data_IF_763083800427
#
_entry.id   IF_763083800427
#
_cell.length_a   1.000
_cell.length_b   1.000
_cell.length_c   1.000
_cell.angle_alpha   90.00
_cell.angle_beta   90.00
_cell.angle_gamma   90.00
#
_symmetry.space_group_name_H-M   'P 1'
#
loop_
_entity.id
_entity.type
_entity.pdbx_description
1 polymer ?
#
# COMPACT_ATOMS: atom_id res chain seq x y z
N UNK A 1 17.16 17.16 -9.56
CA UNK A 1 17.31 17.05 -8.26
C UNK A 1 17.03 15.26 -7.75
N UNK A 2 17.18 14.32 -7.97
CA UNK A 2 17.22 13.20 -8.08
C UNK A 2 17.77 12.61 -6.24
N UNK A 3 16.13 12.79 -5.16
CA UNK A 3 16.76 12.85 -3.50
C UNK A 3 16.99 11.50 -3.21
N UNK A 4 17.90 11.36 -2.95
CA UNK A 4 18.79 9.64 -2.14
C UNK A 4 17.64 8.86 -1.33
N UNK A 5 17.61 7.88 -2.11
CA UNK A 5 16.58 7.18 -0.87
C UNK A 5 17.63 6.62 0.34
N UNK A 6 16.79 6.90 1.64
CA UNK A 6 17.10 6.50 2.76
C UNK A 6 16.73 5.41 3.36
N UNK A 7 17.40 3.72 3.61
CA UNK A 7 17.28 2.81 4.28
C UNK A 7 16.35 3.27 5.60
N UNK A 8 15.01 2.90 5.34
CA UNK A 8 14.45 2.51 6.54
C UNK A 8 13.92 1.61 7.31
N UNK A 9 14.42 1.06 8.43
CA UNK A 9 14.10 -0.13 9.15
C UNK A 9 12.58 -0.10 9.65
N UNK A 10 11.27 -0.58 9.77
CA UNK A 10 10.13 -0.82 10.98
C UNK A 10 9.83 -2.28 10.92
N UNK A 11 9.12 -2.70 12.11
CA UNK A 11 9.01 -3.72 12.81
C UNK A 11 7.03 -3.81 12.49
N UNK A 12 6.92 -4.95 12.07
CA UNK A 12 4.86 -5.07 11.61
C UNK A 12 5.07 -6.02 11.67
N UNK A 13 4.11 -6.70 11.94
CA UNK A 13 3.26 -8.00 12.20
C UNK A 13 3.10 -8.06 10.36
N UNK A 14 3.61 -8.85 9.85
CA UNK A 14 3.50 -9.11 8.08
C UNK A 14 2.11 -9.40 7.60
N UNK A 15 1.04 -9.88 8.52
CA UNK A 15 0.05 -10.43 8.03
C UNK A 15 -0.81 -9.13 7.93
N UNK A 16 -0.93 -8.23 9.03
CA UNK A 16 -1.07 -7.41 9.26
C UNK A 16 -0.59 -5.62 8.36
N UNK A 17 0.63 -5.67 8.07
CA UNK A 17 1.37 -4.81 6.94
C UNK A 17 0.71 -5.24 5.93
N UNK A 18 0.83 -6.72 5.43
CA UNK A 18 0.12 -6.83 3.86
C UNK A 18 -1.53 -6.48 4.11
N UNK A 19 -2.25 -6.41 4.97
CA UNK A 19 -3.87 -6.01 4.94
C UNK A 19 -3.62 -4.74 4.93
N UNK A 20 -3.13 -3.72 5.79
CA UNK A 20 -3.24 -2.61 5.63
C UNK A 20 -3.11 -2.15 4.07
N UNK A 21 -1.47 -2.52 3.96
CA UNK A 21 -1.58 -1.69 2.84
C UNK A 21 -1.75 -2.18 1.41
N UNK A 22 -2.25 -3.29 1.51
CA UNK A 22 -3.16 -3.70 -0.10
C UNK A 22 -4.68 -2.81 -0.07
N UNK A 23 -5.08 -2.87 1.01
CA UNK A 23 -6.42 -1.92 1.17
C UNK A 23 -5.90 -0.56 1.21
N UNK A 24 -5.36 -0.51 1.13
CA UNK A 24 -4.80 1.81 1.05
C UNK A 24 -4.05 1.53 -0.34
N UNK A 25 -3.41 0.51 -0.90
CA UNK A 25 -3.23 0.48 -2.65
C UNK A 25 -4.28 0.16 -3.26
N UNK A 26 -5.46 -0.11 -2.81
CA UNK A 26 -7.02 -0.23 -3.88
C UNK A 26 -7.98 0.99 -3.57
N UNK A 27 -7.71 1.89 -2.47
CA UNK A 27 -7.83 3.14 -2.44
C UNK A 27 -7.21 4.23 -2.68
N UNK A 28 -6.12 4.57 -3.00
CA UNK A 28 -5.32 5.21 -3.26
C UNK A 28 -5.61 6.02 -4.05
N UNK A 29 -5.61 5.45 -5.57
CA UNK A 29 -5.94 6.44 -6.90
C UNK A 29 -6.84 7.14 -6.71
N UNK A 30 -8.24 6.60 -5.89
CA UNK A 30 -9.54 7.31 -5.52
C UNK A 30 -9.34 8.59 -4.47
N UNK A 31 -8.36 8.40 -3.37
CA UNK A 31 -8.40 9.27 -2.00
C UNK A 31 -7.31 10.34 -3.13
N UNK A 32 -6.27 10.71 -4.06
CA UNK A 32 -5.71 11.19 -4.90
C UNK A 32 -6.70 12.05 -5.86
N UNK A 33 -7.31 11.57 -6.72
CA UNK A 33 -8.63 12.20 -7.08
C UNK A 33 -9.59 13.03 -6.39
N UNK A 34 -9.46 12.19 -5.57
CA UNK A 34 -10.52 13.15 -4.60
C UNK A 34 -9.87 14.51 -3.49
N UNK A 35 -8.50 14.51 -3.52
CA UNK A 35 -7.98 15.26 -3.00
C UNK A 35 -7.72 16.46 -4.18
N UNK A 36 -7.46 16.18 -5.60
CA UNK A 36 -7.32 17.10 -6.61
C UNK A 36 -8.29 17.77 -6.60
N UNK A 37 -9.83 17.11 -6.64
CA UNK A 37 -11.09 17.43 -6.93
C UNK A 37 -10.96 18.73 -5.76
N UNK A 38 -10.91 18.60 -4.40
CA UNK A 38 -11.23 19.45 -3.73
C UNK A 38 -10.39 20.27 -3.34
N UNK A 39 -9.14 20.31 -3.84
CA UNK A 39 -7.97 21.64 -3.58
C UNK A 39 -8.09 22.32 -5.20
N UNK A 40 -8.77 21.79 -6.09
CA UNK A 40 -8.68 22.17 -7.42
C UNK A 40 -7.56 22.53 -8.23
N UNK A 41 -7.51 23.54 -9.00
CA UNK A 41 -6.08 23.63 -9.60
C UNK A 41 -5.15 24.15 -8.57
N UNK A 42 -5.05 24.42 -7.31
CA UNK A 42 -3.81 24.26 -6.26
C UNK A 42 -3.59 23.14 -5.88
N UNK A 43 -3.80 22.02 -6.22
CA UNK A 43 -3.53 20.67 -5.54
C UNK A 43 -3.95 19.80 -6.79
N UNK A 44 -2.10 19.13 -7.23
CA UNK A 44 -2.10 18.27 -7.89
C UNK A 44 -0.59 17.49 -7.84
N UNK A 45 -1.13 16.31 -7.20
CA UNK A 45 -0.01 15.33 -6.77
C UNK A 45 0.56 15.23 -8.26
N UNK A 46 2.23 15.15 -8.61
CA UNK A 46 2.95 15.21 -9.51
C UNK A 46 3.75 14.18 -9.69
N UNK A 47 3.65 13.08 -8.36
CA UNK A 47 4.02 12.58 -7.51
C UNK A 47 3.55 10.87 -7.42
N UNK A 48 2.52 10.89 -8.30
CA UNK A 48 1.77 10.07 -7.60
C UNK A 48 1.81 8.13 -7.68
N UNK A 49 3.01 7.96 -8.92
CA UNK A 49 3.81 6.58 -9.47
C UNK A 49 4.95 6.62 -8.41
N UNK A 50 5.33 7.27 -7.89
CA UNK A 50 6.50 7.69 -6.63
C UNK A 50 5.72 6.92 -5.65
N UNK A 51 4.53 7.51 -5.59
CA UNK A 51 4.11 6.71 -4.22
C UNK A 51 3.74 5.48 -4.10
N UNK A 52 2.47 4.92 -5.73
CA UNK A 52 2.60 3.54 -5.82
C UNK A 52 3.57 2.36 -5.60
N UNK A 53 5.04 2.86 -5.95
CA UNK A 53 5.69 2.08 -6.05
C UNK A 53 6.38 2.07 -4.64
N UNK A 54 6.16 3.17 -3.75
CA UNK A 54 6.84 2.95 -2.28
C UNK A 54 5.45 1.90 -1.68
N UNK A 55 4.29 2.05 -1.90
CA UNK A 55 3.01 1.17 -1.76
C UNK A 55 3.74 -0.64 -1.58
N UNK A 56 3.88 -0.44 -3.32
CA UNK A 56 4.22 -1.88 -3.66
C UNK A 56 4.58 -2.95 -2.83
N UNK A 57 6.66 -1.73 -3.04
CA UNK A 57 7.60 -2.43 -2.30
C UNK A 57 7.66 -2.78 -0.66
N UNK A 58 6.28 -2.31 0.02
CA UNK A 58 5.86 -2.70 1.36
C UNK A 58 5.12 -3.74 1.48
N UNK A 59 3.87 -3.75 0.44
CA UNK A 59 2.82 -4.60 0.36
C UNK A 59 3.91 -6.11 -0.04
N UNK A 60 5.25 -6.22 -1.35
CA UNK A 60 5.34 -7.16 -1.67
C UNK A 60 6.30 -7.40 -0.24
N UNK A 61 7.30 -6.86 0.35
CA UNK A 61 7.88 -7.17 1.34
C UNK A 61 7.33 -8.08 2.49
N UNK A 62 6.09 -7.87 3.01
CA UNK A 62 4.97 -7.90 4.19
C UNK A 62 4.45 -9.67 3.60
N UNK A 63 3.79 -9.41 1.70
CA UNK A 63 3.71 -10.78 1.53
C UNK A 63 4.82 -12.16 1.55
N UNK A 64 5.83 -11.55 0.95
CA UNK A 64 7.16 -12.14 1.40
C UNK A 64 7.12 -13.40 2.32
N UNK A 65 6.83 -12.24 3.76
CA UNK A 65 7.03 -12.48 5.03
C UNK A 65 5.62 -13.45 5.50
N UNK A 66 4.36 -13.37 4.92
CA UNK A 66 3.38 -14.10 5.51
C UNK A 66 2.84 -14.97 4.41
N UNK A 67 2.10 -15.87 5.46
CA UNK A 67 1.52 -16.74 3.83
C UNK A 67 0.09 -16.37 3.94
N UNK A 68 -0.36 -15.04 3.06
CA UNK A 68 -1.97 -14.37 3.81
C UNK A 68 -2.80 -15.39 3.21
N UNK A 69 -2.93 -16.51 2.34
CA UNK A 69 -3.96 -17.72 1.89
C UNK A 69 -4.25 -18.59 3.33
N UNK A 70 -2.74 -19.03 3.89
CA UNK A 70 -3.37 -20.02 5.11
C UNK A 70 -3.37 -19.23 6.22
N UNK A 71 -3.03 -18.34 6.41
CA UNK A 71 -3.59 -16.87 7.57
C UNK A 71 -5.16 -16.88 7.28
N UNK A 72 -5.93 -16.83 6.48
CA UNK A 72 -7.34 -16.16 5.93
C UNK A 72 -8.03 -17.57 6.00
N UNK A 73 -7.30 -18.76 5.38
CA UNK A 73 -8.14 -19.78 5.99
C UNK A 73 -7.85 -20.32 7.13
N UNK A 74 -6.83 -20.23 7.84
CA UNK A 74 -6.98 -20.13 9.67
C UNK A 74 -7.99 -19.26 10.29
N UNK A 75 -8.10 -18.06 9.70
CA UNK A 75 -9.00 -16.57 10.61
C UNK A 75 -10.62 -17.70 10.08
N UNK A 76 -10.76 -18.28 8.90
CA UNK A 76 -12.15 -18.90 8.83
C UNK A 76 -12.88 -18.27 6.94
N UNK A 77 -12.15 -17.17 6.48
CA UNK A 77 -12.21 -16.55 5.39
C UNK A 77 -11.80 -17.48 4.21
N UNK A 78 -13.20 -18.04 3.72
CA UNK A 78 -13.04 -18.84 2.53
C UNK A 78 -13.17 -18.04 1.40
N UNK A 79 -11.82 -18.00 0.49
CA UNK A 79 -11.26 -17.64 -0.54
C UNK A 79 -11.98 -18.05 -1.76
N UNK A 80 -12.62 -17.33 -2.59
CA UNK A 80 -12.91 -18.10 -3.67
C UNK A 80 -12.07 -18.57 -5.24
N UNK A 81 -12.50 -19.65 -5.42
CA UNK A 81 -11.71 -20.43 -6.33
C UNK A 81 -11.28 -19.55 -7.66
#
# INVERSE_FOLDING_TARGET
MTREKKKITIEVDPLQGAVTIGLLKGIFPSIIRQLEIQGGDKLHFTKVDDMQEVLEEIYEKCIRETDIRKKLLEMGIELPN
#
